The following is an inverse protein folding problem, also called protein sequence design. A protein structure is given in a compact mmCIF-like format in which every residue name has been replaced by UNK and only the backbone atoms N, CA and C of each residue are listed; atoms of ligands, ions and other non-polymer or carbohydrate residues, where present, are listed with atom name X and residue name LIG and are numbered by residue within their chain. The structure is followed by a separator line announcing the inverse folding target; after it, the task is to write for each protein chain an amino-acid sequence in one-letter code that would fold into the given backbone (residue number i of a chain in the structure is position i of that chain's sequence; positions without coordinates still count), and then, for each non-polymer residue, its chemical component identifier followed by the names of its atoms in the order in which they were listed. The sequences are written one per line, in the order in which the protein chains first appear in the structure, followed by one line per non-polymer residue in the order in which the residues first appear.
data_IF_991097713873
#
_entry.id   IF_991097713873
#
_cell.length_a   1.000
_cell.length_b   1.000
_cell.length_c   1.000
_cell.angle_alpha   90.00
_cell.angle_beta   90.00
_cell.angle_gamma   90.00
#
_symmetry.space_group_name_H-M   'P 1'
#
loop_
_entity.id
_entity.type
_entity.pdbx_description
1 polymer ?
#
# COMPACT_ATOMS: atom_id res chain seq x y z
N UNK A 1 -68.35 32.85 22.39
CA UNK A 1 -67.96 33.39 21.40
C UNK A 1 -65.99 32.73 21.75
N UNK A 2 -65.50 32.24 21.04
CA UNK A 2 -64.47 31.77 20.91
C UNK A 2 -63.86 30.71 21.63
N UNK A 3 -63.15 28.86 21.69
CA UNK A 3 -62.99 28.56 22.50
C UNK A 3 -61.15 28.39 21.58
N UNK A 4 -60.35 28.53 22.32
CA UNK A 4 -58.89 28.36 21.63
C UNK A 4 -58.40 27.27 22.00
N UNK A 5 -57.84 26.35 21.09
CA UNK A 5 -57.42 25.24 21.12
C UNK A 5 -56.28 24.97 21.86
N UNK A 6 -56.04 23.56 22.46
CA UNK A 6 -55.28 22.80 22.74
C UNK A 6 -54.08 22.32 21.34
N UNK A 7 -52.96 22.23 21.53
CA UNK A 7 -51.85 21.40 20.47
C UNK A 7 -50.86 21.15 21.04
N UNK A 8 -51.09 19.56 21.67
CA UNK A 8 -49.89 19.30 21.89
C UNK A 8 -48.90 18.90 20.69
N UNK A 9 -47.77 18.96 20.50
CA UNK A 9 -47.00 18.90 19.98
C UNK A 9 -45.67 17.53 20.03
N UNK A 10 -45.99 16.35 19.44
CA UNK A 10 -45.62 14.85 20.05
C UNK A 10 -44.11 15.18 19.01
N UNK A 11 -43.45 15.34 19.22
CA UNK A 11 -41.82 15.48 18.83
C UNK A 11 -41.88 13.93 18.43
N UNK A 12 -41.77 13.08 17.17
CA UNK A 12 -41.14 12.13 17.01
C UNK A 12 -39.97 11.97 16.89
N UNK A 13 -39.09 11.49 17.45
CA UNK A 13 -37.48 11.98 17.29
C UNK A 13 -37.45 10.23 16.13
N UNK A 14 -37.39 9.99 15.02
CA UNK A 14 -37.11 8.97 14.49
C UNK A 14 -35.41 8.44 14.42
N UNK A 15 -34.98 7.81 15.46
CA UNK A 15 -33.65 7.16 15.94
C UNK A 15 -33.56 6.17 14.24
N UNK A 16 -32.61 6.73 13.22
CA UNK A 16 -32.59 6.38 11.99
C UNK A 16 -30.84 5.46 12.70
N UNK A 17 -31.32 4.31 13.10
CA UNK A 17 -30.42 3.31 13.09
C UNK A 17 -29.31 3.01 11.98
N UNK A 18 -28.60 3.50 11.65
CA UNK A 18 -27.35 3.01 10.41
C UNK A 18 -26.96 1.86 11.05
N UNK A 19 -27.64 0.55 10.22
CA UNK A 19 -27.22 -0.84 10.51
C UNK A 19 -25.68 -0.20 9.63
N UNK A 20 -24.16 -0.64 10.00
CA UNK A 20 -23.24 -0.47 9.24
C UNK A 20 -23.11 -2.35 8.09
N UNK A 21 -24.52 -2.27 7.37
CA UNK A 21 -24.57 -3.30 6.47
C UNK A 21 -22.87 -3.86 6.13
N UNK A 22 -22.15 -5.01 6.51
CA UNK A 22 -20.57 -5.37 5.96
C UNK A 22 -21.28 -5.50 4.48
N UNK A 23 -20.83 -4.56 3.65
CA UNK A 23 -20.20 -4.63 2.25
C UNK A 23 -19.84 -5.48 1.97
N UNK A 24 -20.33 -7.14 1.27
CA UNK A 24 -20.49 -7.98 0.47
C UNK A 24 -19.45 -7.39 -0.27
N UNK A 25 -18.65 -8.19 -0.49
CA UNK A 25 -17.73 -7.84 -2.22
C UNK A 25 -18.69 -8.64 -3.43
N UNK A 26 -19.62 -8.08 -4.18
CA UNK A 26 -19.41 -9.07 -5.25
C UNK A 26 -18.90 -10.17 -6.22
N UNK A 27 -19.29 -11.77 -5.73
CA UNK A 27 -19.10 -12.39 -6.21
C UNK A 27 -18.82 -12.49 -7.93
N UNK A 28 -17.53 -11.78 -8.32
CA UNK A 28 -17.93 -11.37 -10.23
C UNK A 28 -17.59 -12.94 -10.55
N UNK A 29 -16.99 -13.46 -9.84
CA UNK A 29 -16.81 -15.52 -10.76
C UNK A 29 -16.55 -16.60 -9.47
N UNK A 30 -17.48 -17.37 -9.91
CA UNK A 30 -17.67 -18.49 -8.41
C UNK A 30 -16.31 -19.13 -8.24
N UNK A 31 -15.58 -19.39 -9.42
CA UNK A 31 -14.23 -19.78 -9.06
C UNK A 31 -12.85 -18.81 -10.02
N UNK A 32 -11.71 -18.51 -8.98
CA UNK A 32 -11.02 -17.92 -9.17
C UNK A 32 -10.05 -18.18 -10.64
N UNK A 33 -9.79 -16.86 -11.76
CA UNK A 33 -9.31 -17.56 -12.80
C UNK A 33 -7.86 -17.88 -12.54
N UNK A 34 -7.25 -17.22 -11.33
CA UNK A 34 -5.38 -17.42 -11.32
C UNK A 34 -5.27 -17.74 -9.60
N UNK A 35 -4.77 -18.31 -9.48
CA UNK A 35 -4.14 -18.56 -7.91
C UNK A 35 -4.33 -17.57 -7.07
N UNK A 36 -4.05 -17.20 -5.47
CA UNK A 36 -4.52 -16.41 -5.20
C UNK A 36 -2.86 -16.72 -4.23
N UNK A 37 -1.93 -16.20 -4.56
CA UNK A 37 -0.36 -16.60 -4.17
C UNK A 37 -0.44 -15.29 -3.17
N UNK A 38 -0.94 -13.83 -3.53
CA UNK A 38 -0.51 -12.73 -2.60
C UNK A 38 -1.77 -12.22 -2.02
N UNK A 39 -2.18 -11.68 -1.00
CA UNK A 39 -2.91 -11.15 -0.48
C UNK A 39 -2.96 -10.01 -0.35
N UNK A 40 -3.38 -8.95 0.50
CA UNK A 40 -3.44 -8.07 0.88
C UNK A 40 -4.56 -7.53 1.58
N UNK A 41 -4.79 -7.42 2.95
CA UNK A 41 -5.47 -6.19 3.73
C UNK A 41 -4.78 -4.75 4.17
N UNK A 42 -5.62 -3.91 3.72
CA UNK A 42 -4.81 -2.50 3.96
C UNK A 42 -5.57 -1.82 4.64
N UNK A 43 -5.63 -1.42 5.78
CA UNK A 43 -6.25 -0.15 6.49
C UNK A 43 -4.86 1.41 6.31
N UNK A 44 -6.02 2.40 5.79
CA UNK A 44 -5.24 3.69 5.08
C UNK A 44 -5.81 4.78 5.11
N UNK A 45 -5.08 5.73 5.41
CA UNK A 45 -5.56 7.15 6.02
C UNK A 45 -4.87 8.06 4.73
N UNK A 46 -5.55 9.15 4.06
CA UNK A 46 -4.81 10.28 3.24
C UNK A 46 -4.93 11.55 4.25
N UNK A 47 -3.58 12.19 4.35
CA UNK A 47 -3.50 13.06 4.82
C UNK A 47 -3.66 14.18 3.52
N UNK A 48 -4.80 15.17 3.48
CA UNK A 48 -4.80 16.10 2.31
C UNK A 48 -3.68 17.30 2.73
N UNK A 49 -3.58 17.63 4.08
CA UNK A 49 -2.32 18.90 4.04
C UNK A 49 -1.25 18.22 3.61
N UNK A 50 -0.59 17.34 4.23
CA UNK A 50 0.96 16.97 4.15
C UNK A 50 0.84 16.11 2.40
N UNK A 51 0.03 15.96 2.55
CA UNK A 51 -0.19 15.45 0.45
C UNK A 51 0.49 13.54 0.68
N UNK A 52 0.06 13.30 1.77
CA UNK A 52 0.94 11.82 2.05
C UNK A 52 -0.25 10.70 2.83
N UNK A 53 0.20 9.68 2.37
CA UNK A 53 -1.08 8.35 2.83
C UNK A 53 -0.35 7.18 4.01
N UNK A 54 -1.04 7.36 4.98
CA UNK A 54 -0.77 6.53 6.19
C UNK A 54 -0.89 5.04 5.62
N UNK A 55 -0.20 3.79 5.79
CA UNK A 55 -0.80 2.53 5.67
C UNK A 55 -0.39 1.51 6.91
N UNK A 56 -1.08 0.99 6.69
CA UNK A 56 -0.80 -0.45 7.82
C UNK A 56 -1.73 -1.60 7.13
N UNK A 57 -0.44 -2.75 6.66
CA UNK A 57 -1.02 -3.75 5.37
C UNK A 57 -0.45 -5.15 6.04
N UNK A 58 -1.32 -5.76 6.75
CA UNK A 58 -1.30 -7.43 6.61
C UNK A 58 -1.31 -8.15 5.52
N UNK A 59 -0.21 -8.73 4.98
CA UNK A 59 -0.08 -9.11 3.65
C UNK A 59 0.27 -10.73 3.61
N UNK A 60 -0.45 -11.95 2.97
CA UNK A 60 0.19 -13.27 3.21
C UNK A 60 0.65 -13.55 1.32
N UNK A 61 1.55 -14.09 1.57
CA UNK A 61 2.15 -15.04 0.22
C UNK A 61 2.82 -16.49 0.60
N UNK A 62 2.34 -16.91 -0.62
CA UNK A 62 2.51 -18.45 -0.55
C UNK A 62 3.74 -19.17 -1.68
N UNK A 63 4.48 -19.71 -1.40
CA UNK A 63 5.47 -19.99 -2.36
C UNK A 63 5.21 -20.72 -2.78
N UNK A 64 5.23 -20.31 -4.60
CA UNK A 64 4.56 -21.13 -5.85
C UNK A 64 5.75 -22.15 -6.15
N UNK A 65 6.58 -21.91 -5.88
CA UNK A 65 7.98 -22.44 -6.35
C UNK A 65 8.02 -24.31 -5.47
N UNK A 66 9.23 -24.81 -6.23
CA UNK A 66 9.81 -26.26 -5.70
C UNK A 66 10.88 -25.62 -4.60
N UNK A 67 11.67 -24.57 -4.66
CA UNK A 67 12.71 -24.35 -4.43
C UNK A 67 12.18 -23.52 -2.59
N UNK A 68 13.18 -23.69 -1.83
CA UNK A 68 12.96 -23.02 -0.28
C UNK A 68 13.05 -21.29 -0.78
N UNK A 69 12.39 -20.25 0.15
CA UNK A 69 12.69 -19.08 -0.35
C UNK A 69 12.71 -18.53 0.79
N UNK A 70 14.40 -17.51 0.67
CA UNK A 70 14.77 -16.85 1.35
C UNK A 70 14.46 -15.37 2.20
N UNK A 71 13.83 -14.71 0.56
CA UNK A 71 13.71 -13.27 0.88
C UNK A 71 12.82 -12.55 0.23
N UNK A 72 11.74 -11.93 0.33
CA UNK A 72 10.57 -11.49 0.05
C UNK A 72 11.05 -9.60 -0.92
N UNK A 73 10.96 -9.63 -2.22
CA UNK A 73 11.16 -8.68 -2.56
C UNK A 73 9.96 -7.69 -2.77
N UNK A 74 9.88 -6.55 -2.37
CA UNK A 74 9.01 -5.81 -2.48
C UNK A 74 9.46 -4.21 -3.83
N UNK A 75 8.08 -4.08 -4.19
CA UNK A 75 8.38 -2.57 -5.13
C UNK A 75 7.89 -1.94 -4.68
N UNK A 76 8.45 -0.73 -4.42
CA UNK A 76 8.05 0.88 -3.61
C UNK A 76 7.76 1.94 -4.86
N UNK A 77 7.03 1.69 -5.95
CA UNK A 77 6.49 2.25 -7.06
C UNK A 77 7.11 3.91 -6.64
N UNK A 78 6.38 4.39 -5.59
CA UNK A 78 6.71 5.91 -5.46
C UNK A 78 7.99 6.08 -5.23
N UNK A 79 8.93 5.72 -4.41
CA UNK A 79 10.41 5.87 -4.96
C UNK A 79 10.90 6.06 -6.19
N UNK A 80 10.80 5.84 -7.50
CA UNK A 80 10.62 6.36 -8.66
C UNK A 80 10.70 8.18 -8.71
N UNK A 81 10.21 8.63 -7.74
CA UNK A 81 10.14 10.34 -7.95
C UNK A 81 10.88 10.88 -6.48
N UNK A 82 11.54 10.16 -5.28
CA UNK A 82 12.23 9.88 -4.37
C UNK A 82 13.42 11.01 -4.57
N UNK A 83 13.91 10.70 -5.44
CA UNK A 83 15.61 11.08 -5.77
C UNK A 83 15.85 11.27 -7.39
N UNK A 84 16.70 12.35 -8.18
CA UNK A 84 17.38 12.13 -9.01
C UNK A 84 18.12 10.61 -9.72
N UNK A 85 18.53 9.94 -8.84
CA UNK A 85 19.32 8.46 -8.98
C UNK A 85 18.46 7.37 -9.68
N UNK A 86 16.83 7.45 -9.27
CA UNK A 86 16.01 6.77 -9.28
C UNK A 86 15.90 6.41 -11.41
N UNK A 87 15.85 4.99 -11.86
CA UNK A 87 16.35 5.01 -13.05
C UNK A 87 14.88 5.92 -13.88
N UNK A 88 13.86 5.63 -13.21
CA UNK A 88 12.54 6.67 -14.22
C UNK A 88 13.26 8.09 -14.11
N UNK A 89 13.55 8.74 -12.89
CA UNK A 89 14.04 10.32 -13.51
C UNK A 89 15.53 10.54 -14.12
N UNK A 90 16.17 9.40 -14.28
CA UNK A 90 17.81 9.37 -14.79
C UNK A 90 16.80 9.14 -16.11
N UNK A 91 16.39 8.32 -16.76
CA UNK A 91 15.36 8.42 -18.25
C UNK A 91 14.94 9.23 -19.11
N UNK A 92 14.62 10.37 -17.70
CA UNK A 92 14.09 11.58 -17.94
C UNK A 92 14.99 12.73 -18.39
N UNK A 93 16.19 12.74 -17.80
CA UNK A 93 16.94 13.66 -17.67
C UNK A 93 16.66 14.73 -16.72
N UNK A 94 16.18 14.36 -15.51
CA UNK A 94 15.94 15.12 -14.38
C UNK A 94 17.32 15.26 -13.56
N UNK A 95 17.68 16.23 -13.46
CA UNK A 95 18.95 16.84 -12.66
C UNK A 95 18.17 17.18 -10.98
N UNK A 96 17.44 17.56 -10.84
CA UNK A 96 16.86 17.86 -9.62
C UNK A 96 15.44 17.65 -9.72
N UNK A 97 14.53 17.74 -8.59
CA UNK A 97 13.33 17.41 -8.20
C UNK A 97 12.99 18.65 -6.83
N UNK A 98 11.88 19.43 -7.36
CA UNK A 98 11.09 20.41 -6.69
C UNK A 98 10.46 19.10 -5.16
N UNK A 99 10.10 20.05 -4.10
CA UNK A 99 9.85 19.49 -2.74
C UNK A 99 8.06 18.72 -3.55
N UNK A 100 7.58 19.75 -3.97
CA UNK A 100 6.32 19.25 -4.71
C UNK A 100 5.98 17.95 -5.63
N UNK A 101 7.69 18.01 -6.47
CA UNK A 101 7.80 16.85 -7.14
C UNK A 101 7.69 15.58 -6.43
N UNK A 102 8.85 15.57 -5.53
CA UNK A 102 9.18 14.67 -4.17
C UNK A 102 8.28 14.09 -4.13
N UNK A 103 8.03 12.44 -4.39
CA UNK A 103 7.49 11.17 -3.73
C UNK A 103 8.09 10.32 -3.30
N UNK A 104 7.63 9.08 -2.41
CA UNK A 104 8.12 8.19 -2.10
C UNK A 104 7.38 7.20 -1.44
N UNK A 105 7.75 5.94 -0.85
CA UNK A 105 7.02 4.89 -0.47
C UNK A 105 7.83 4.67 0.82
N UNK A 106 7.70 4.87 1.96
CA UNK A 106 9.23 4.57 2.88
C UNK A 106 8.11 3.08 3.99
N UNK A 107 8.92 1.81 3.78
CA UNK A 107 8.39 1.10 4.87
C UNK A 107 9.25 1.31 6.09
N UNK A 108 8.48 1.62 6.99
CA UNK A 108 8.76 2.23 8.59
C UNK A 108 8.85 1.02 9.30
N UNK A 109 8.08 0.18 9.32
CA UNK A 109 8.35 -1.58 9.94
C UNK A 109 7.99 -2.56 9.59
N UNK A 110 8.66 -3.75 9.06
CA UNK A 110 8.22 -4.97 9.05
C UNK A 110 7.95 -6.14 10.23
N UNK A 111 7.05 -6.81 10.24
CA UNK A 111 6.60 -7.99 11.03
C UNK A 111 6.23 -9.16 10.75
N UNK A 112 6.58 -10.16 11.11
CA UNK A 112 6.00 -11.67 10.93
C UNK A 112 5.03 -11.91 11.71
N UNK A 113 4.54 -13.23 11.30
CA UNK A 113 3.32 -13.49 12.39
C UNK A 113 3.33 -13.65 13.68
N UNK A 114 4.59 -14.08 14.46
CA UNK A 114 5.04 -13.89 15.92
C UNK A 114 5.43 -12.51 15.93
N UNK A 115 5.43 -11.70 15.35
CA UNK A 115 5.17 -10.34 16.16
C UNK A 115 6.96 -9.89 16.42
N UNK A 116 8.05 -10.82 15.55
CA UNK A 116 9.49 -10.45 15.28
C UNK A 116 9.19 -9.46 14.44
N UNK A 117 10.23 -8.51 14.59
CA UNK A 117 10.51 -7.34 14.00
C UNK A 117 11.60 -7.78 12.78
N UNK A 118 11.86 -7.52 11.74
CA UNK A 118 12.38 -7.73 10.42
C UNK A 118 12.66 -6.76 9.59
N UNK A 119 12.60 -5.54 10.55
CA UNK A 119 12.92 -4.09 9.84
C UNK A 119 14.35 -4.03 9.26
N UNK A 120 15.17 -4.25 10.11
CA UNK A 120 16.72 -4.70 9.89
C UNK A 120 17.58 -5.18 8.54
N UNK A 121 16.59 -6.11 8.63
CA UNK A 121 16.92 -6.91 7.12
C UNK A 121 16.45 -7.01 5.99
N UNK A 122 15.94 -5.79 5.88
CA UNK A 122 15.01 -4.43 4.44
C UNK A 122 16.71 -3.96 3.86
N UNK A 123 16.87 -4.18 2.99
CA UNK A 123 17.69 -3.72 1.85
C UNK A 123 17.14 -2.99 0.85
N UNK A 124 17.78 -2.20 -0.46
CA UNK A 124 17.40 -1.67 -1.58
C UNK A 124 18.41 -2.80 -2.34
N UNK A 125 17.27 -2.54 -3.60
CA UNK A 125 17.98 -3.47 -4.55
C UNK A 125 18.22 -2.70 -5.62
N UNK A 126 19.38 -2.08 -6.50
CA UNK A 126 19.58 -1.81 -7.32
C UNK A 126 18.86 -2.50 -9.07
N UNK A 127 18.27 -2.61 -9.46
CA UNK A 127 18.11 -2.96 -10.71
C UNK A 127 19.46 -2.48 -11.61
N UNK A 128 19.46 -3.62 -12.55
CA UNK A 128 20.65 -3.52 -13.59
C UNK A 128 20.41 -2.16 -14.63
N UNK A 129 21.79 -1.36 -14.66
CA UNK A 129 21.60 -0.13 -15.08
C UNK A 129 21.18 1.18 -14.08
N UNK A 130 20.40 0.48 -12.85
CA UNK A 130 20.30 1.94 -12.27
C UNK A 130 21.66 2.28 -11.35
N UNK A 131 20.95 3.21 -10.81
CA UNK A 131 22.16 3.50 -9.73
C UNK A 131 22.08 3.06 -8.23
N UNK A 132 22.87 2.77 -7.57
CA UNK A 132 23.24 2.13 -6.21
C UNK A 132 22.12 2.62 -5.27
N UNK A 133 21.77 4.15 -5.92
CA UNK A 133 21.00 5.11 -4.94
C UNK A 133 19.48 5.13 -5.29
N UNK A 134 19.23 3.80 -6.16
CA UNK A 134 17.64 3.46 -6.32
C UNK A 134 16.99 2.65 -5.59
N UNK A 135 15.81 2.92 -4.90
CA UNK A 135 15.10 2.90 -3.93
C UNK A 135 13.84 1.75 -4.01
N UNK A 136 13.53 1.69 -6.05
CA UNK A 136 12.22 1.34 -5.95
C UNK A 136 12.45 -0.42 -5.76
N UNK A 137 13.51 -1.05 -5.32
CA UNK A 137 12.83 -2.22 -5.09
C UNK A 137 13.60 -2.46 -3.73
N UNK A 138 12.83 -3.26 -2.48
CA UNK A 138 13.25 -3.46 -1.59
C UNK A 138 13.50 -5.30 -1.22
N UNK A 139 14.49 -5.50 -0.90
CA UNK A 139 14.53 -6.93 -0.45
C UNK A 139 14.76 -7.18 0.77
N UNK A 140 13.71 -8.01 1.43
CA UNK A 140 13.30 -8.54 2.78
C UNK A 140 13.95 -9.37 3.16
N UNK A 141 15.33 -9.88 4.12
CA UNK A 141 16.22 -11.23 4.45
C UNK A 141 15.18 -11.92 5.26
N UNK A 142 15.18 -13.13 5.23
CA UNK A 142 14.01 -14.05 6.02
C UNK A 142 15.11 -14.68 7.34
N UNK A 143 14.15 -14.82 8.24
CA UNK A 143 15.33 -15.66 9.23
C UNK A 143 15.67 -16.81 9.19
N UNK A 144 14.08 -17.51 8.57
CA UNK A 144 13.68 -18.56 8.33
C UNK A 144 13.46 -18.76 6.69
N UNK A 145 13.92 -19.98 5.91
CA UNK A 145 13.05 -20.27 4.43
C UNK A 145 11.46 -20.81 4.82
N UNK A 146 10.80 -19.51 3.29
CA UNK A 146 9.47 -20.48 2.96
C UNK A 146 9.80 -21.32 2.33
N UNK A 147 9.25 -22.90 2.99
CA UNK A 147 9.62 -23.92 2.12
C UNK A 147 8.47 -23.86 0.86
N UNK A 148 8.42 -25.25 -0.29
CA UNK A 148 7.56 -25.13 -1.31
C UNK A 148 6.00 -25.21 -0.72
N UNK A 149 5.09 -24.42 -0.79
CA UNK A 149 3.89 -24.39 -0.43
C UNK A 149 3.49 -23.75 0.67
N UNK A 150 4.70 -23.56 1.23
CA UNK A 150 4.41 -23.15 2.82
C UNK A 150 3.67 -21.45 2.44
N UNK A 151 2.88 -20.79 3.62
CA UNK A 151 2.80 -19.23 3.50
C UNK A 151 3.36 -18.43 4.52
N UNK A 152 3.71 -17.29 3.65
CA UNK A 152 4.05 -16.41 5.03
C UNK A 152 3.46 -15.58 5.46
N UNK A 153 2.92 -14.73 6.28
CA UNK A 153 2.04 -13.82 7.03
C UNK A 153 3.56 -12.71 7.58
N UNK A 154 2.70 -11.11 7.48
CA UNK A 154 3.45 -10.02 7.79
C UNK A 154 2.70 -9.17 8.16
N UNK A 155 3.02 -7.99 8.66
CA UNK A 155 2.32 -6.73 8.67
C UNK A 155 3.46 -5.60 8.28
N UNK A 156 3.15 -4.57 7.51
CA UNK A 156 4.06 -3.57 7.07
C UNK A 156 3.42 -2.39 7.55
N UNK A 157 3.94 -1.56 8.36
CA UNK A 157 3.54 -0.05 8.53
C UNK A 157 4.43 0.85 7.34
N UNK A 158 3.26 1.79 6.61
CA UNK A 158 4.52 2.48 5.79
C UNK A 158 4.02 4.01 5.49
N UNK A 159 4.69 4.72 4.85
CA UNK A 159 4.29 6.05 4.63
C UNK A 159 3.97 6.48 3.28
N UNK A 160 3.60 6.92 2.28
CA UNK A 160 3.69 7.32 1.35
C UNK A 160 3.43 8.74 0.94
N UNK A 161 4.43 9.62 0.00
CA UNK A 161 3.91 10.99 0.01
C UNK A 161 4.00 10.95 -1.59
N UNK A 162 2.67 11.67 -1.88
CA UNK A 162 2.37 11.74 -3.16
C UNK A 162 3.30 13.00 -3.87
N UNK A 163 3.82 12.52 -5.12
CA UNK A 163 4.09 13.95 -5.70
C UNK A 163 3.43 14.70 -6.42
N UNK A 164 3.39 15.97 -7.46
CA UNK A 164 2.83 16.45 -8.29
C UNK A 164 2.41 15.38 -9.16
N UNK A 165 1.35 15.38 -9.91
CA UNK A 165 0.94 14.34 -11.14
C UNK A 165 1.91 14.54 -12.32
N UNK A 166 2.86 13.33 -12.18
CA UNK A 166 3.60 13.56 -13.27
C UNK A 166 3.42 11.92 -14.10
N UNK A 167 2.50 11.01 -13.59
CA UNK A 167 2.75 9.98 -14.06
C UNK A 167 0.96 9.37 -13.43
N UNK A 168 1.46 7.71 -13.12
CA UNK A 168 -0.04 6.58 -12.58
C UNK A 168 -0.13 7.82 -11.17
N UNK A 169 0.14 8.30 -10.37
CA UNK A 169 0.01 9.13 -8.95
C UNK A 169 0.46 10.19 -8.91
N UNK A 170 -0.20 10.92 -7.70
CA UNK A 170 0.44 12.19 -7.47
C UNK A 170 -1.05 12.58 -6.86
N UNK A 171 -0.90 14.84 -6.97
CA UNK A 171 -1.89 15.48 -6.80
C UNK A 171 -1.77 16.66 -7.64
N UNK A 172 -3.01 17.40 -7.66
CA UNK A 172 -2.94 18.90 -8.38
C UNK A 172 -4.22 19.75 -7.11
N UNK A 173 -3.84 20.23 -6.50
CA UNK A 173 -4.81 21.46 -6.09
C UNK A 173 -5.41 20.33 -4.70
N UNK A 174 -6.56 20.20 -4.87
CA UNK A 174 -7.61 19.23 -4.20
C UNK A 174 -7.84 17.92 -4.42
N UNK A 175 -7.35 17.29 -5.85
CA UNK A 175 -7.47 16.33 -6.43
C UNK A 175 -6.13 15.54 -5.92
N UNK A 176 -6.63 13.93 -6.13
CA UNK A 176 -5.63 12.92 -5.58
C UNK A 176 -5.87 11.77 -6.19
N UNK A 177 -4.60 11.48 -7.25
CA UNK A 177 -5.09 10.71 -7.83
C UNK A 177 -3.82 9.31 -7.12
N UNK A 178 -3.86 8.36 -6.56
CA UNK A 178 -3.68 7.33 -5.32
C UNK A 178 -3.70 6.06 -6.13
N UNK A 179 -2.52 6.08 -7.09
CA UNK A 179 -2.17 4.89 -7.51
C UNK A 179 -0.85 4.10 -7.36
N UNK A 180 -0.59 2.76 -7.32
CA UNK A 180 0.62 2.55 -6.86
C UNK A 180 1.25 2.74 -5.48
N UNK A 181 0.38 2.98 -4.42
CA UNK A 181 0.80 3.79 -3.21
C UNK A 181 1.43 3.12 -2.11
N UNK A 182 1.49 1.64 -2.14
CA UNK A 182 1.99 0.84 -0.91
C UNK A 182 3.07 -0.53 -1.55
N UNK A 183 3.61 -0.77 -0.42
CA UNK A 183 4.59 -1.98 -0.83
C UNK A 183 3.84 -3.07 -1.35
N UNK A 184 4.17 -3.08 -2.74
CA UNK A 184 4.10 -4.85 -3.14
C UNK A 184 4.51 -5.91 -3.46
N UNK A 185 4.32 -6.87 -3.18
CA UNK A 185 4.92 -8.09 -3.50
C UNK A 185 5.63 -7.80 -4.80
N UNK A 186 7.20 -8.40 -4.80
CA UNK A 186 7.90 -8.96 -6.19
C UNK A 186 6.63 -10.31 -6.60
N UNK A 187 7.03 -10.27 -8.30
CA UNK A 187 6.65 -11.51 -9.00
C UNK A 187 7.44 -12.33 -8.55
N UNK A 188 7.31 -13.58 -8.31
CA UNK A 188 8.14 -14.58 -8.40
C UNK A 188 8.23 -15.17 -9.17
N UNK A 189 9.58 -15.26 -9.78
CA UNK A 189 9.79 -16.16 -10.55
C UNK A 189 10.70 -17.68 -10.74
N UNK A 190 10.15 -18.69 -10.92
CA UNK A 190 11.24 -20.04 -10.60
C UNK A 190 12.41 -19.99 -11.56
N UNK A 191 13.62 -19.95 -11.13
CA UNK A 191 14.77 -19.90 -12.08
C UNK A 191 14.85 -21.11 -12.78
#
# INVERSE_FOLDING_TARGET
MNPILTRLWLLISAAIVLNPGQARSQVILEKPLSPRIANYQINARLDPETKTVHGEMNFTWTNPSADPVNELQFHLYLNAFKNTESLFLRERGKTAISEKECGFCDILEIRDSTNQDLTSGLIFLAASGSSSSDQTVASLSLPDPILPGETFRGTIRFTSKLPLILARTGYVDDYYFVAQWFPKLGVYEPS
#
